data_IF_642141308718
#
_entry.id   IF_642141308718
#
_cell.length_a   1.000
_cell.length_b   1.000
_cell.length_c   1.000
_cell.angle_alpha   90.00
_cell.angle_beta   90.00
_cell.angle_gamma   90.00
#
_symmetry.space_group_name_H-M   'P 1'
#
loop_
_entity.id
_entity.type
_entity.pdbx_description
1 polymer ?
#
# COMPACT_ATOMS: atom_id res chain seq x y z
N UNK A 1 20.95 23.89 -19.42
CA UNK A 1 20.65 23.32 -18.15
C UNK A 1 19.09 23.64 -18.17
N UNK A 2 18.46 22.64 -17.94
CA UNK A 2 17.07 22.75 -17.54
C UNK A 2 16.96 23.56 -16.40
N UNK A 3 15.80 24.51 -15.98
CA UNK A 3 15.70 25.06 -15.24
C UNK A 3 15.73 24.47 -14.05
N UNK A 4 15.85 25.20 -12.52
CA UNK A 4 16.05 24.26 -11.50
C UNK A 4 14.50 23.99 -11.10
N UNK A 5 14.05 22.87 -10.32
CA UNK A 5 12.80 22.63 -9.79
C UNK A 5 12.36 23.60 -9.25
N UNK A 6 11.23 23.93 -9.53
CA UNK A 6 10.01 25.35 -8.47
C UNK A 6 8.99 25.03 -8.14
N UNK A 7 8.35 25.03 -7.36
CA UNK A 7 7.21 25.24 -6.53
C UNK A 7 6.69 26.26 -6.45
N UNK A 8 5.78 26.52 -6.52
CA UNK A 8 4.63 27.70 -6.78
C UNK A 8 4.45 28.07 -5.50
N UNK A 9 4.99 29.42 -4.59
CA UNK A 9 5.03 29.74 -3.10
C UNK A 9 3.00 29.71 -3.24
N UNK A 10 2.92 30.40 -4.14
CA UNK A 10 0.86 31.54 -3.90
C UNK A 10 0.27 30.01 -3.85
N UNK A 11 0.62 28.60 -4.52
CA UNK A 11 -0.18 27.81 -4.59
C UNK A 11 0.05 26.72 -3.45
N UNK A 12 1.18 26.87 -2.86
CA UNK A 12 1.53 25.83 -1.89
C UNK A 12 0.97 26.83 -0.70
N UNK A 13 1.01 27.88 -0.59
CA UNK A 13 -0.04 28.62 0.26
C UNK A 13 -1.09 28.44 0.67
N UNK A 14 -2.23 28.64 -0.68
CA UNK A 14 -2.98 27.90 -0.95
C UNK A 14 -3.80 26.72 -0.38
N UNK A 15 -2.65 25.82 -0.58
CA UNK A 15 -2.84 24.14 -0.03
C UNK A 15 -2.44 24.30 1.49
N UNK A 16 -1.74 24.91 1.86
CA UNK A 16 -1.40 24.89 3.23
C UNK A 16 -2.98 25.51 3.80
N UNK A 17 -3.22 26.70 3.28
CA UNK A 17 -4.59 27.00 4.16
C UNK A 17 -6.01 26.23 3.67
N UNK A 18 -5.82 25.19 2.74
CA UNK A 18 -6.60 24.85 2.60
C UNK A 18 -6.81 23.30 3.78
N UNK A 19 -5.71 22.57 3.76
CA UNK A 19 -5.30 21.70 5.06
C UNK A 19 -5.42 21.94 5.82
N UNK A 20 -5.10 23.28 6.52
CA UNK A 20 -5.35 24.00 7.79
C UNK A 20 -6.95 23.81 8.48
N UNK A 21 -7.62 24.13 7.21
CA UNK A 21 -9.03 25.01 7.33
C UNK A 21 -9.98 23.58 7.84
N UNK A 22 -8.85 22.19 7.08
CA UNK A 22 -10.14 21.20 7.45
C UNK A 22 -9.58 20.72 9.41
N UNK A 23 -8.53 20.89 9.27
CA UNK A 23 -8.11 20.64 10.94
C UNK A 23 -8.73 21.25 11.79
N UNK A 24 -8.86 22.88 11.49
CA UNK A 24 -9.46 23.82 12.22
C UNK A 24 -11.16 23.47 12.46
N UNK A 25 -11.69 22.71 11.40
CA UNK A 25 -13.38 21.83 11.27
C UNK A 25 -12.91 20.60 12.02
N UNK A 26 -12.12 20.05 12.78
CA UNK A 26 -12.21 19.23 13.19
C UNK A 26 -12.38 17.85 12.03
N UNK A 27 -12.31 17.66 11.22
CA UNK A 27 -12.28 17.33 10.05
C UNK A 27 -11.15 16.20 9.98
N UNK A 28 -10.21 16.44 10.32
CA UNK A 28 -8.94 15.40 10.56
C UNK A 28 -8.04 15.95 11.91
N UNK A 29 -7.92 15.08 12.85
CA UNK A 29 -7.09 15.99 14.30
C UNK A 29 -5.83 16.23 14.10
N UNK A 30 -5.23 15.65 12.91
CA UNK A 30 -3.67 16.06 12.43
C UNK A 30 -3.03 15.59 10.88
N UNK A 31 -2.55 16.25 11.04
CA UNK A 31 -1.77 15.46 9.51
C UNK A 31 -0.36 16.53 9.19
N UNK A 32 0.42 15.51 8.41
CA UNK A 32 1.53 16.04 7.68
C UNK A 32 1.85 15.86 6.17
N UNK A 33 2.11 17.20 5.70
CA UNK A 33 1.89 16.73 3.78
C UNK A 33 3.60 17.13 3.50
N UNK A 34 3.14 16.80 2.06
CA UNK A 34 4.61 17.06 1.44
C UNK A 34 4.81 17.05 0.59
N UNK A 35 4.89 17.84 -0.41
CA UNK A 35 5.09 18.50 -2.01
C UNK A 35 6.22 18.90 -2.51
N UNK A 36 7.01 17.73 -3.30
CA UNK A 36 8.53 18.36 -3.72
C UNK A 36 8.42 17.80 -5.34
N UNK A 37 8.72 18.97 -5.95
CA UNK A 37 9.65 18.43 -6.73
C UNK A 37 11.43 18.04 -7.15
N UNK A 38 10.78 16.84 -7.96
CA UNK A 38 12.18 16.21 -8.45
C UNK A 38 12.69 16.70 -9.82
N UNK A 39 14.09 17.22 -10.23
CA UNK A 39 14.55 17.96 -11.14
C UNK A 39 15.44 17.05 -11.71
N UNK A 40 15.83 17.39 -12.77
CA UNK A 40 16.99 15.99 -13.36
C UNK A 40 18.39 17.21 -12.81
N UNK A 41 19.54 16.05 -13.28
CA UNK A 41 20.62 16.37 -12.49
C UNK A 41 20.61 15.97 -10.67
N UNK A 42 19.66 15.89 -9.75
CA UNK A 42 19.69 14.85 -8.70
C UNK A 42 19.23 16.55 -7.53
N UNK A 43 18.68 17.71 -8.51
CA UNK A 43 18.02 19.10 -8.08
C UNK A 43 16.47 18.41 -7.20
N UNK A 44 16.22 19.19 -6.17
CA UNK A 44 14.91 19.03 -5.76
C UNK A 44 14.31 20.37 -4.71
N UNK A 45 13.04 20.79 -4.59
CA UNK A 45 12.61 21.45 -3.90
C UNK A 45 11.59 21.05 -2.98
N UNK A 46 11.71 21.20 -1.82
CA UNK A 46 10.50 19.57 -1.19
C UNK A 46 9.95 21.46 0.07
N UNK A 47 8.73 21.00 0.16
CA UNK A 47 7.41 21.55 1.37
C UNK A 47 7.12 20.74 1.67
N UNK A 48 7.47 21.12 3.47
CA UNK A 48 6.82 20.22 4.31
C UNK A 48 5.42 20.55 5.37
N UNK A 49 4.12 20.93 5.70
CA UNK A 49 3.47 21.57 6.12
C UNK A 49 3.25 20.16 7.38
N UNK A 50 2.70 20.90 8.69
CA UNK A 50 2.30 20.15 9.78
C UNK A 50 1.23 20.45 10.93
N UNK A 51 0.20 20.11 10.48
CA UNK A 51 -1.45 20.89 11.35
C UNK A 51 -1.53 19.88 12.17
N UNK A 52 -2.52 20.61 13.22
CA UNK A 52 -2.63 19.61 14.14
C UNK A 52 -2.00 18.78 15.17
N UNK A 53 -2.63 18.08 16.15
CA UNK A 53 -2.72 16.93 16.80
C UNK A 53 -2.44 15.52 16.70
N UNK A 54 -2.03 14.63 17.37
CA UNK A 54 -1.59 13.12 16.87
C UNK A 54 -3.31 12.79 17.28
N UNK A 55 -4.19 13.75 18.02
CA UNK A 55 -5.58 12.99 18.45
C UNK A 55 -6.70 14.44 18.65
N UNK A 56 -7.90 13.99 18.36
CA UNK A 56 -8.59 15.04 19.06
C UNK A 56 -8.35 15.44 20.41
N UNK A 57 -8.11 16.92 20.68
CA UNK A 57 -7.63 17.24 21.93
C UNK A 57 -6.74 16.52 22.84
N UNK A 58 -5.72 16.00 22.07
CA UNK A 58 -4.34 15.10 23.29
C UNK A 58 -3.73 16.54 23.42
N UNK A 59 -3.36 17.65 23.04
CA UNK A 59 -2.17 18.39 23.26
C UNK A 59 -0.88 17.61 22.81
N UNK A 60 -0.83 16.47 22.12
CA UNK A 60 0.41 16.01 21.99
C UNK A 60 0.14 16.44 20.14
N UNK A 61 1.06 17.70 19.85
CA UNK A 61 0.90 18.47 18.57
C UNK A 61 1.43 17.23 17.31
N UNK A 62 0.94 17.38 16.37
CA UNK A 62 1.60 16.49 15.21
C UNK A 62 3.11 17.29 14.90
N UNK A 63 4.13 16.20 14.32
CA UNK A 63 5.26 16.79 13.98
C UNK A 63 5.71 16.03 12.78
N UNK A 64 6.62 16.61 12.12
CA UNK A 64 7.15 15.92 10.25
C UNK A 64 8.00 14.67 10.70
N UNK A 65 8.14 14.31 11.76
CA UNK A 65 8.88 12.64 12.46
C UNK A 65 7.62 12.03 12.68
N UNK A 66 6.64 12.41 12.85
CA UNK A 66 5.34 11.58 13.39
C UNK A 66 5.27 9.80 13.03
N UNK A 67 5.64 9.36 13.33
CA UNK A 67 5.35 7.86 12.76
C UNK A 67 3.33 7.25 12.61
N UNK A 68 3.40 6.94 11.47
CA UNK A 68 2.08 6.64 10.79
C UNK A 68 1.82 4.97 10.33
N UNK A 69 1.08 4.56 10.76
CA UNK A 69 0.40 3.13 10.59
C UNK A 69 0.04 3.60 9.18
N UNK A 70 0.96 2.92 7.60
CA UNK A 70 0.85 3.44 6.59
C UNK A 70 -0.54 2.68 5.43
N UNK A 71 -0.34 1.34 6.15
CA UNK A 71 -1.15 0.16 5.83
C UNK A 71 -1.24 0.12 4.18
N UNK A 72 -1.84 0.26 3.14
CA UNK A 72 -2.33 -0.28 2.02
C UNK A 72 -0.94 1.05 0.73
N UNK A 73 -0.08 1.61 1.97
CA UNK A 73 1.04 2.37 1.33
C UNK A 73 2.54 0.81 1.58
N UNK A 74 2.01 0.01 2.09
CA UNK A 74 3.11 -1.06 2.31
C UNK A 74 3.22 -1.94 0.86
N UNK A 75 2.18 -2.14 0.29
CA UNK A 75 2.10 -2.86 -1.16
C UNK A 75 3.16 -2.80 -2.05
N UNK A 76 3.62 -1.60 -2.22
CA UNK A 76 4.46 -0.81 -3.22
C UNK A 76 5.47 -1.06 -2.70
N UNK A 77 6.03 -0.94 -1.28
CA UNK A 77 7.19 -1.18 -0.79
C UNK A 77 7.77 -2.77 -1.16
N UNK A 78 6.98 -3.83 -0.77
CA UNK A 78 6.68 -5.05 -1.17
C UNK A 78 6.79 -5.73 -2.21
N UNK A 79 6.10 -4.91 -3.25
CA UNK A 79 6.49 -5.11 -4.63
C UNK A 79 7.63 -4.92 -5.06
N UNK A 80 8.26 -3.49 -4.70
CA UNK A 80 9.65 -3.81 -4.81
C UNK A 80 10.50 -4.28 -4.54
N UNK A 81 10.35 -5.06 -3.42
CA UNK A 81 11.58 -6.13 -2.47
C UNK A 81 10.95 -7.15 -3.35
N UNK A 82 9.94 -7.97 -3.54
CA UNK A 82 9.62 -8.75 -5.33
C UNK A 82 10.56 -8.47 -6.30
N UNK A 83 10.37 -7.77 -6.95
CA UNK A 83 11.38 -6.63 -7.91
C UNK A 83 12.66 -6.60 -7.70
N UNK A 84 13.35 -6.37 -6.37
CA UNK A 84 14.99 -6.61 -6.10
C UNK A 84 15.47 -7.69 -6.37
N UNK A 85 14.36 -9.08 -5.55
CA UNK A 85 14.61 -10.37 -5.90
C UNK A 85 14.63 -10.60 -7.07
N UNK A 86 14.13 -10.41 -8.38
CA UNK A 86 13.75 -10.35 -9.74
C UNK A 86 15.31 -10.04 -10.33
N UNK A 87 15.34 -8.72 -10.21
CA UNK A 87 16.82 -8.01 -10.73
C UNK A 87 17.83 -8.55 -10.08
N UNK A 88 18.10 -9.54 -9.08
CA UNK A 88 19.11 -10.26 -8.31
C UNK A 88 19.06 -11.35 -8.92
N UNK A 89 17.80 -11.92 -9.91
CA UNK A 89 17.88 -13.19 -10.45
C UNK A 89 17.44 -14.43 -9.63
N UNK A 90 16.76 -13.79 -8.09
CA UNK A 90 16.32 -14.40 -7.05
C UNK A 90 15.22 -15.38 -7.37
N UNK A 91 14.42 -14.28 -8.11
CA UNK A 91 13.04 -14.95 -8.88
C UNK A 91 12.65 -14.70 -10.02
N UNK A 92 12.08 -15.29 -10.83
CA UNK A 92 11.25 -14.94 -12.18
C UNK A 92 9.97 -14.41 -11.93
N UNK A 93 9.00 -13.79 -12.91
CA UNK A 93 8.24 -13.05 -12.61
C UNK A 93 7.11 -14.28 -13.21
N UNK A 94 7.55 -14.54 -13.98
CA UNK A 94 7.17 -15.71 -14.80
C UNK A 94 6.73 -17.30 -14.93
N UNK A 95 7.83 -17.36 -13.85
CA UNK A 95 7.55 -18.81 -13.60
C UNK A 95 6.71 -19.23 -12.62
N UNK A 96 6.22 -20.46 -12.61
CA UNK A 96 4.85 -20.73 -11.55
C UNK A 96 5.08 -20.65 -9.77
N UNK A 97 4.88 -19.98 -9.17
CA UNK A 97 5.50 -20.21 -7.80
C UNK A 97 5.16 -21.25 -7.09
N UNK A 98 4.80 -22.45 -7.48
CA UNK A 98 4.37 -23.45 -6.53
C UNK A 98 5.51 -24.21 -5.90
N UNK A 99 6.55 -23.78 -6.65
CA UNK A 99 8.31 -24.44 -6.55
C UNK A 99 8.53 -23.95 -4.75
N UNK A 100 8.12 -22.19 -4.91
CA UNK A 100 8.45 -22.18 -3.25
C UNK A 100 7.06 -21.96 -2.29
N UNK A 101 5.65 -22.18 -3.08
CA UNK A 101 4.64 -21.99 -2.62
C UNK A 101 3.72 -23.84 -2.73
N UNK A 102 4.38 -24.83 -2.52
CA UNK A 102 3.95 -26.20 -3.10
C UNK A 102 2.19 -25.57 -2.62
N UNK A 103 2.07 -25.11 -1.45
CA UNK A 103 0.01 -25.23 -0.89
C UNK A 103 -0.39 -24.55 -2.28
N UNK A 104 -0.01 -23.76 -3.23
CA UNK A 104 -0.76 -23.02 -4.35
C UNK A 104 0.00 -24.13 -5.57
N UNK A 105 -0.19 -25.57 -5.40
CA UNK A 105 0.03 -26.14 -6.24
C UNK A 105 -1.68 -26.58 -6.72
N UNK A 106 -1.54 -26.84 -8.41
CA UNK A 106 -2.67 -27.82 -8.17
C UNK A 106 -3.96 -26.98 -8.36
N UNK A 107 -4.10 -25.29 -8.11
CA UNK A 107 -5.11 -24.75 -7.46
C UNK A 107 -6.52 -25.57 -8.25
N UNK A 108 -7.34 -24.94 -7.27
CA UNK A 108 -9.19 -25.61 -7.83
C UNK A 108 -9.51 -24.13 -7.87
N UNK A 109 -10.65 -24.20 -8.85
CA UNK A 109 -11.06 -22.38 -9.24
C UNK A 109 -13.01 -22.95 -8.91
N UNK A 110 -13.51 -21.83 -8.28
CA UNK A 110 -15.08 -21.97 -8.08
C UNK A 110 -15.98 -21.93 -9.35
N UNK A 111 -16.86 -22.78 -9.80
CA UNK A 111 -17.78 -22.59 -10.91
C UNK A 111 -18.98 -21.56 -10.99
N UNK A 112 -18.72 -21.11 -9.91
CA UNK A 112 -19.55 -19.70 -9.10
C UNK A 112 -19.14 -19.28 -7.74
N UNK A 113 -18.92 -17.72 -7.74
CA UNK A 113 -18.59 -17.18 -6.39
C UNK A 113 -19.81 -17.78 -5.08
N UNK A 114 -20.71 -17.90 -5.32
CA UNK A 114 -21.63 -18.24 -4.42
C UNK A 114 -22.34 -19.54 -4.40
N UNK A 115 -21.64 -20.34 -4.84
CA UNK A 115 -21.70 -21.71 -5.30
C UNK A 115 -20.97 -22.46 -3.78
N UNK A 116 -21.07 -23.87 -3.65
CA UNK A 116 -21.16 -24.55 -2.89
C UNK A 116 -19.43 -24.62 -2.92
N UNK A 117 -18.37 -24.96 -2.18
CA UNK A 117 -16.79 -25.15 -2.32
C UNK A 117 -16.32 -26.25 -2.72
N UNK A 118 -17.06 -27.17 -2.94
CA UNK A 118 -16.66 -28.43 -3.30
C UNK A 118 -17.36 -28.34 -5.56
N UNK A 119 -17.43 -27.22 -5.70
CA UNK A 119 -18.21 -27.04 -6.76
C UNK A 119 -17.21 -26.53 -7.58
N UNK A 120 -15.93 -27.07 -8.22
CA UNK A 120 -15.16 -26.64 -8.99
C UNK A 120 -14.61 -27.13 -10.30
N UNK A 121 -13.89 -26.25 -10.99
CA UNK A 121 -12.40 -26.81 -11.74
C UNK A 121 -11.32 -26.29 -11.69
N UNK A 122 -10.64 -27.64 -12.46
CA UNK A 122 -8.77 -27.50 -12.06
C UNK A 122 -8.27 -25.93 -12.58
N UNK A 123 -7.45 -25.26 -11.92
CA UNK A 123 -6.91 -24.01 -12.83
C UNK A 123 -6.10 -24.62 -13.74
N UNK A 124 -6.25 -23.29 -14.81
CA UNK A 124 -5.99 -23.55 -16.37
C UNK A 124 -4.65 -23.39 -16.38
N UNK A 125 -4.19 -22.89 -15.39
CA UNK A 125 -2.84 -22.62 -15.15
C UNK A 125 -2.24 -22.52 -13.91
N UNK A 126 -0.79 -23.21 -13.71
CA UNK A 126 -0.22 -22.18 -12.09
C UNK A 126 -0.68 -20.69 -11.98
N UNK A 127 -0.20 -20.62 -10.59
CA UNK A 127 0.09 -18.86 -10.93
C UNK A 127 1.31 -18.73 -10.41
N UNK A 128 1.64 -17.03 -11.31
CA UNK A 128 3.12 -16.59 -10.87
C UNK A 128 3.47 -15.25 -10.37
N UNK A 129 4.65 -15.28 -9.98
CA UNK A 129 4.75 -14.01 -9.29
C UNK A 129 4.53 -13.00 -9.85
N UNK A 130 4.10 -12.38 -11.05
CA UNK A 130 3.20 -11.80 -12.08
C UNK A 130 2.18 -11.55 -11.38
N UNK A 131 1.49 -12.67 -11.36
CA UNK A 131 -0.43 -12.46 -11.06
C UNK A 131 -0.20 -12.16 -9.62
N UNK A 132 0.65 -12.62 -8.62
CA UNK A 132 0.67 -12.03 -7.56
C UNK A 132 1.07 -10.75 -7.14
N UNK A 133 1.65 -9.30 -7.90
CA UNK A 133 2.22 -8.30 -8.32
C UNK A 133 0.73 -7.78 -8.87
N UNK A 134 0.19 -8.27 -9.92
CA UNK A 134 -1.09 -7.56 -10.59
C UNK A 134 -1.61 -7.92 -10.00
N UNK A 135 -2.70 -8.62 -8.88
CA UNK A 135 -3.60 -8.91 -8.32
C UNK A 135 -4.66 -9.69 -9.29
N UNK A 136 -3.94 -10.61 -10.06
CA UNK A 136 -4.60 -11.86 -10.85
C UNK A 136 -4.35 -12.76 -10.39
N UNK A 137 -3.95 -13.49 -9.18
CA UNK A 137 -3.68 -14.41 -8.64
C UNK A 137 -5.33 -15.14 -8.30
N UNK A 138 -6.22 -14.62 -8.76
CA UNK A 138 -7.74 -15.21 -8.70
C UNK A 138 -8.41 -15.22 -7.66
N UNK A 139 -7.62 -14.35 -6.44
CA UNK A 139 -8.58 -14.26 -4.93
C UNK A 139 -8.35 -13.17 -4.71
N UNK A 140 -9.38 -12.52 -4.04
CA UNK A 140 -8.88 -11.39 -3.08
C UNK A 140 -10.75 -10.70 -2.91
N UNK A 141 -10.42 -9.24 -2.30
CA UNK A 141 -11.54 -8.56 -2.10
C UNK A 141 -13.21 -8.57 -3.30
N UNK A 142 -14.47 -9.12 -3.36
CA UNK A 142 -15.03 -9.39 -4.07
C UNK A 142 -16.26 -7.89 -4.02
N UNK A 143 -16.09 -6.96 -2.85
CA UNK A 143 -17.42 -5.98 -2.81
C UNK A 143 -16.76 -4.79 -2.43
N UNK A 144 -17.33 -3.65 -2.04
CA UNK A 144 -17.19 -2.05 -2.10
C UNK A 144 -17.72 -1.76 -0.37
N UNK A 145 -17.28 -0.72 -0.44
CA UNK A 145 -17.82 0.00 0.83
C UNK A 145 -19.87 -0.04 0.76
N UNK A 146 -20.21 -0.25 1.83
CA UNK A 146 -19.60 -0.25 3.19
C UNK A 146 -19.23 -1.71 3.30
N UNK A 147 -19.51 -2.76 2.30
CA UNK A 147 -19.19 -4.33 2.58
C UNK A 147 -18.19 -4.45 1.45
N UNK A 148 -16.47 -4.47 2.03
CA UNK A 148 -15.46 -4.84 0.82
C UNK A 148 -15.28 -6.29 0.93
N UNK A 149 -15.96 -6.85 1.98
CA UNK A 149 -15.90 -8.62 1.81
C UNK A 149 -17.29 -9.34 2.02
N UNK A 150 -18.47 -9.17 0.85
CA UNK A 150 -19.62 -9.65 0.96
C UNK A 150 -19.75 -10.93 1.23
N UNK A 151 -20.57 -11.38 2.57
CA UNK A 151 -21.00 -12.92 2.77
C UNK A 151 -21.01 -13.82 1.78
N UNK A 152 -19.62 -14.83 1.15
CA UNK A 152 -19.66 -15.48 0.02
C UNK A 152 -19.17 -17.11 0.78
N UNK A 153 -19.52 -18.04 0.31
CA UNK A 153 -19.08 -19.38 1.16
C UNK A 153 -17.63 -19.07 1.23
N UNK A 154 -16.86 -18.38 0.14
CA UNK A 154 -15.37 -18.75 0.43
C UNK A 154 -15.19 -17.37 1.28
N UNK A 155 -15.20 -16.29 1.55
CA UNK A 155 -15.43 -15.75 2.18
C UNK A 155 -15.52 -15.96 3.76
N UNK A 156 -16.45 -16.59 3.75
CA UNK A 156 -17.30 -17.17 5.25
C UNK A 156 -16.30 -18.52 5.90
N UNK A 157 -15.44 -19.44 4.56
CA UNK A 157 -14.54 -20.43 5.15
C UNK A 157 -13.53 -20.05 5.57
N UNK A 158 -13.12 -18.31 4.33
CA UNK A 158 -11.56 -17.41 5.24
C UNK A 158 -11.75 -17.09 6.19
N UNK A 159 -12.84 -16.71 6.66
CA UNK A 159 -13.37 -15.91 8.26
C UNK A 159 -13.02 -16.96 9.54
N UNK A 160 -13.89 -18.38 9.21
CA UNK A 160 -13.87 -19.15 10.10
C UNK A 160 -11.98 -20.17 10.52
N UNK A 161 -11.29 -19.34 9.58
CA UNK A 161 -10.02 -20.16 9.24
C UNK A 161 -8.98 -18.56 9.93
N UNK A 162 -9.99 -17.84 10.26
CA UNK A 162 -9.10 -16.76 10.66
C UNK A 162 -8.18 -15.87 9.94
N UNK A 163 -8.20 -16.49 8.77
CA UNK A 163 -6.89 -15.72 7.92
C UNK A 163 -7.03 -14.09 7.27
N UNK A 164 -8.15 -13.17 8.06
CA UNK A 164 -8.04 -11.72 7.93
C UNK A 164 -7.28 -11.33 6.90
N UNK A 165 -8.23 -11.26 5.89
CA UNK A 165 -7.63 -11.35 3.91
C UNK A 165 -8.00 -9.99 3.98
N UNK A 166 -8.74 -8.96 4.54
CA UNK A 166 -9.19 -7.27 4.36
C UNK A 166 -9.07 -6.10 5.15
N UNK A 167 -8.61 -6.71 6.33
CA UNK A 167 -8.19 -5.87 7.19
C UNK A 167 -7.01 -5.45 7.35
N UNK A 168 -6.45 -4.17 7.42
CA UNK A 168 -5.35 -3.95 7.52
C UNK A 168 -4.61 -3.63 8.98
N UNK A 169 -4.92 -4.94 9.31
CA UNK A 169 -4.57 -4.92 10.70
C UNK A 169 -3.45 -6.19 11.11
N UNK A 170 -2.37 -5.78 11.72
CA UNK A 170 -0.84 -7.09 12.43
C UNK A 170 -1.77 -7.92 13.03
N UNK A 171 -3.47 -8.90 13.09
CA UNK A 171 -4.00 -9.59 13.80
C UNK A 171 -4.07 -11.08 13.24
N UNK A 172 -3.63 -11.02 12.37
CA UNK A 172 -3.40 -12.55 11.97
C UNK A 172 -3.08 -12.88 12.99
N UNK A 173 -3.69 -14.34 13.36
CA UNK A 173 -3.08 -15.05 14.53
C UNK A 173 -2.13 -16.14 14.17
N UNK A 174 -2.08 -16.12 12.66
CA UNK A 174 -1.27 -17.77 12.39
C UNK A 174 0.21 -17.24 11.80
N UNK A 175 0.90 -17.82 11.71
CA UNK A 175 2.68 -17.81 11.28
C UNK A 175 2.30 -18.07 9.71
N UNK A 176 3.14 -17.44 8.78
CA UNK A 176 3.11 -17.52 7.52
C UNK A 176 3.13 -18.73 6.99
N UNK A 177 3.85 -19.55 7.46
CA UNK A 177 3.68 -20.90 6.63
C UNK A 177 2.03 -21.95 7.37
N UNK A 178 1.59 -21.62 8.40
CA UNK A 178 0.13 -21.99 8.43
C UNK A 178 -0.67 -21.24 7.69
N UNK A 179 -0.59 -20.16 7.70
CA UNK A 179 -1.30 -18.77 6.92
C UNK A 179 -1.49 -19.55 5.06
N UNK A 180 -0.34 -20.03 4.79
CA UNK A 180 -0.49 -19.86 3.71
C UNK A 180 -0.92 -21.42 3.05
N UNK A 181 -0.83 -22.43 4.21
CA UNK A 181 -1.39 -23.90 4.10
C UNK A 181 -2.96 -23.48 4.17
N UNK A 182 -3.69 -22.72 5.10
CA UNK A 182 -4.72 -22.90 5.17
C UNK A 182 -5.32 -22.16 4.26
N UNK A 183 -4.85 -20.88 3.65
CA UNK A 183 -5.05 -20.41 2.29
C UNK A 183 -5.34 -21.33 1.20
N UNK A 184 -4.06 -22.03 1.03
CA UNK A 184 -4.39 -22.96 0.17
C UNK A 184 -5.25 -24.28 -0.09
N UNK A 185 -5.83 -24.42 1.10
CA UNK A 185 -7.04 -25.32 1.14
C UNK A 185 -8.77 -24.41 0.62
N UNK A 186 -8.38 -23.32 0.33
CA UNK A 186 -9.60 -22.82 -0.64
C UNK A 186 -9.24 -22.91 -1.58
N UNK A 187 -10.90 -22.55 -2.61
CA UNK A 187 -10.89 -22.55 -4.07
C UNK A 187 -10.34 -21.36 -4.15
N UNK A 188 -9.58 -21.20 -5.47
CA UNK A 188 -9.65 -19.55 -6.17
C UNK A 188 -11.05 -19.11 -6.60
N UNK A 189 -11.23 -17.71 -6.34
CA UNK A 189 -12.44 -17.10 -6.49
C UNK A 189 -13.00 -17.03 -8.58
N UNK A 190 -11.31 -17.05 -8.98
CA UNK A 190 -11.48 -16.62 -10.56
C UNK A 190 -10.31 -17.67 -11.01
N UNK A 191 -9.98 -17.81 -12.36
CA UNK A 191 -8.74 -18.56 -13.17
C UNK A 191 -7.61 -17.44 -13.03
N UNK A 192 -6.50 -17.46 -12.59
CA UNK A 192 -5.41 -17.35 -12.50
C UNK A 192 -4.91 -16.30 -13.88
N UNK A 193 -4.87 -14.73 -13.96
CA UNK A 193 -4.39 -14.09 -14.74
C UNK A 193 -6.20 -13.16 -15.53
N UNK A 194 -7.33 -13.77 -14.79
CA UNK A 194 -8.32 -13.27 -15.52
C UNK A 194 -9.24 -12.23 -15.16
N UNK A 195 -9.41 -11.88 -13.63
CA UNK A 195 -9.25 -10.64 -12.70
C UNK A 195 -8.74 -10.39 -11.92
N UNK A 196 -8.38 -8.53 -12.08
CA UNK A 196 -8.06 -7.79 -10.82
C UNK A 196 -9.15 -8.00 -9.81
N UNK A 197 -8.20 -8.39 -8.29
CA UNK A 197 -8.47 -9.06 -7.02
C UNK A 197 -7.98 -8.09 -6.04
N UNK A 198 -8.34 -7.20 -5.10
CA UNK A 198 -7.63 -6.22 -4.31
C UNK A 198 -7.11 -7.37 -2.78
N UNK A 199 -5.98 -6.79 -2.71
CA UNK A 199 -5.37 -7.31 -1.43
C UNK A 199 -4.77 -8.84 -0.96
N UNK A 200 -5.16 -9.82 -1.14
CA UNK A 200 -4.72 -11.20 -1.06
C UNK A 200 -3.57 -11.23 -1.68
N UNK A 201 -3.34 -10.92 -3.00
CA UNK A 201 -1.66 -10.96 -3.56
C UNK A 201 -0.86 -10.66 -3.07
N UNK A 202 -1.12 -9.18 -1.93
CA UNK A 202 0.16 -8.93 -0.88
C UNK A 202 0.58 -9.76 -0.17
N UNK A 203 -0.52 -10.39 0.62
CA UNK A 203 -0.36 -11.14 1.68
C UNK A 203 0.78 -12.57 1.52
N UNK A 204 0.10 -13.07 0.08
CA UNK A 204 0.97 -13.84 -0.57
C UNK A 204 2.16 -13.41 -1.10
N UNK A 205 2.55 -12.44 -1.49
CA UNK A 205 3.84 -12.10 -1.73
C UNK A 205 5.15 -12.34 -0.46
N UNK A 206 4.31 -11.35 0.87
CA UNK A 206 4.89 -11.61 1.74
C UNK A 206 5.34 -13.02 2.34
N UNK A 207 5.00 -13.73 1.93
CA UNK A 207 5.11 -15.15 2.21
C UNK A 207 6.37 -15.98 1.10
N UNK A 208 5.75 -15.65 -0.06
CA UNK A 208 7.12 -15.82 -1.05
C UNK A 208 7.97 -15.13 -1.07
N UNK A 209 8.30 -13.92 -0.53
CA UNK A 209 9.68 -13.19 -0.04
C UNK A 209 10.48 -13.69 0.97
N UNK A 210 10.07 -14.04 2.01
CA UNK A 210 10.38 -14.91 3.15
C UNK A 210 10.56 -16.17 2.97
N UNK A 211 10.33 -17.09 1.84
CA UNK A 211 10.90 -18.22 1.53
C UNK A 211 11.64 -18.17 0.06
N UNK A 212 11.72 -17.24 -0.67
CA UNK A 212 13.05 -17.14 -1.75
C UNK A 212 14.19 -16.26 -0.91
N UNK A 213 14.35 -15.69 0.14
CA UNK A 213 15.15 -15.32 0.74
C UNK A 213 15.78 -16.01 1.94
N UNK A 214 14.67 -16.77 2.39
CA UNK A 214 14.90 -18.04 3.04
C UNK A 214 15.38 -17.38 4.61
N UNK A 215 14.59 -16.12 5.07
CA UNK A 215 14.55 -15.37 5.88
C UNK A 215 13.22 -14.56 6.11
N UNK A 216 12.98 -14.01 7.26
CA UNK A 216 11.65 -13.44 8.12
C UNK A 216 11.75 -12.37 6.83
N UNK A 217 10.43 -11.64 6.54
CA UNK A 217 9.69 -10.91 5.54
C UNK A 217 10.30 -9.31 6.16
N UNK A 218 10.43 -9.16 7.44
CA UNK A 218 10.80 -8.28 7.82
C UNK A 218 12.52 -7.37 6.94
N UNK A 219 13.29 -8.60 7.88
CA UNK A 219 14.47 -8.86 7.16
C UNK A 219 14.92 -8.69 5.90
N UNK A 220 13.86 -9.18 4.81
CA UNK A 220 14.46 -9.04 3.25
C UNK A 220 14.05 -7.28 3.29
N UNK A 221 12.55 -7.50 3.36
CA UNK A 221 12.32 -6.17 3.17
C UNK A 221 12.84 -5.03 3.85
N UNK A 222 14.01 -4.97 4.80
CA UNK A 222 15.08 -4.12 5.76
C UNK A 222 15.92 -4.12 4.53
N UNK A 223 16.84 -5.44 4.75
CA UNK A 223 17.55 -5.30 3.73
C UNK A 223 17.86 -4.71 2.25
N UNK A 224 16.79 -5.25 1.47
CA UNK A 224 16.75 -4.90 0.01
C UNK A 224 15.93 -3.96 -0.17
N UNK A 225 15.32 -2.78 0.50
CA UNK A 225 14.69 -1.60 0.46
C UNK A 225 14.73 -0.23 1.45
N UNK A 226 14.70 -1.09 2.36
CA UNK A 226 15.05 0.35 3.82
C UNK A 226 15.81 0.97 3.83
N UNK A 227 16.93 -0.17 4.00
CA UNK A 227 18.31 -0.09 4.21
C UNK A 227 18.83 0.97 3.02
N UNK A 228 18.91 0.58 2.36
CA UNK A 228 19.12 0.75 1.52
C UNK A 228 18.80 2.63 0.74
N UNK A 229 17.48 2.48 1.61
CA UNK A 229 16.77 4.46 1.40
C UNK A 229 17.09 4.94 2.17
N UNK A 230 17.28 4.41 3.62
CA UNK A 230 17.87 5.22 4.45
C UNK A 230 16.59 5.44 5.65
N UNK A 231 15.65 4.63 5.27
CA UNK A 231 14.20 4.86 5.51
C UNK A 231 14.40 3.88 7.40
N UNK A 232 15.22 4.62 8.03
CA UNK A 232 15.10 3.81 9.48
C UNK A 232 14.36 4.13 10.63
N UNK A 233 12.99 4.71 9.76
CA UNK A 233 11.64 4.73 10.80
C UNK A 233 10.72 3.76 10.53
N UNK A 234 10.85 3.05 9.07
CA UNK A 234 9.78 2.13 8.61
C UNK A 234 10.00 0.75 9.53
N UNK A 235 9.22 -0.02 9.38
CA UNK A 235 9.06 -1.30 9.85
C UNK A 235 7.65 -1.76 10.14
N UNK A 236 7.77 -3.59 10.35
CA UNK A 236 6.73 -4.09 10.88
C UNK A 236 6.40 -3.86 12.24
N UNK A 237 7.34 -3.70 12.71
CA UNK A 237 7.69 -3.21 14.27
C UNK A 237 8.39 -2.08 14.24
N UNK A 238 8.48 -1.42 15.33
CA UNK A 238 8.73 -0.41 15.60
C UNK A 238 9.27 -0.05 17.08
N UNK A 239 10.49 0.45 17.19
CA UNK A 239 10.99 0.80 19.11
C UNK A 239 9.45 1.47 19.28
N UNK A 240 9.14 0.99 21.00
CA UNK A 240 8.51 1.66 22.34
C UNK A 240 8.25 2.93 21.89
N UNK A 241 9.23 3.82 21.89
CA UNK A 241 8.91 4.85 22.04
C UNK A 241 7.91 5.98 20.43
N UNK A 242 8.57 5.40 19.76
CA UNK A 242 8.02 5.53 17.87
C UNK A 242 6.79 4.85 18.09
N UNK A 243 6.52 3.86 18.74
CA UNK A 243 5.41 2.98 19.14
C UNK A 243 4.19 4.22 19.47
N UNK A 244 4.34 4.35 21.01
CA UNK A 244 3.53 5.67 21.49
C UNK A 244 3.61 6.65 21.19
N UNK A 245 4.35 7.25 20.07
CA UNK A 245 4.01 8.62 19.53
C UNK A 245 2.85 7.84 17.75
N UNK A 246 2.38 7.20 17.71
CA UNK A 246 1.20 6.67 16.46
C UNK A 246 0.04 7.43 17.29
N UNK A 247 -0.05 8.20 16.20
CA UNK A 247 -1.65 8.89 16.03
C UNK A 247 -2.63 8.02 16.47
N UNK A 248 -3.69 8.64 17.16
CA UNK A 248 -5.11 7.74 16.87
C UNK A 248 -5.60 7.48 15.84
N UNK A 249 -6.35 6.50 15.54
CA UNK A 249 -7.09 6.72 14.14
C UNK A 249 -8.17 6.76 14.79
N UNK A 250 -8.92 7.10 13.59
CA UNK A 250 -10.33 7.95 13.47
C UNK A 250 -11.58 7.76 12.52
N UNK A 251 -12.51 7.14 12.21
CA UNK A 251 -13.68 7.58 11.19
C UNK A 251 -14.66 7.90 11.48
N UNK A 252 -15.25 8.41 10.29
CA UNK A 252 -16.35 9.78 10.75
C UNK A 252 -17.87 8.51 11.37
N UNK A 253 -18.49 8.85 11.82
CA UNK A 253 -19.45 8.19 12.35
C UNK A 253 -20.64 8.96 10.89
N UNK A 254 -21.11 7.91 10.55
CA UNK A 254 -22.20 8.67 9.23
C UNK A 254 -23.73 8.73 9.75
N UNK A 255 -23.59 8.43 10.90
CA UNK A 255 -25.09 9.15 11.74
C UNK A 255 -25.07 10.61 12.00
N UNK A 256 -23.54 11.16 12.81
CA UNK A 256 -23.90 12.01 13.34
C UNK A 256 -23.09 13.01 12.59
N UNK A 257 -22.17 12.68 11.44
CA UNK A 257 -21.12 13.45 10.57
C UNK A 257 -19.79 14.14 12.10
N UNK A 258 -19.55 13.40 13.10
CA UNK A 258 -18.86 13.41 13.98
C UNK A 258 -17.57 12.25 13.75
N UNK A 259 -15.94 13.04 13.98
CA UNK A 259 -15.30 11.86 14.22
C UNK A 259 -15.36 10.99 15.52
N UNK A 260 -15.33 9.74 15.14
CA UNK A 260 -14.99 8.41 16.05
C UNK A 260 -13.78 8.18 15.93
N UNK A 261 -13.02 7.53 17.53
CA UNK A 261 -11.94 7.21 17.79
C UNK A 261 -12.66 5.29 18.08
N UNK A 262 -12.58 4.26 16.87
CA UNK A 262 -12.80 2.46 17.03
C UNK A 262 -11.70 2.54 18.46
N UNK A 263 -11.89 1.43 18.78
CA UNK A 263 -11.12 0.71 19.68
C UNK A 263 -10.19 0.05 19.37
N UNK A 264 -9.00 1.24 19.08
CA UNK A 264 -7.90 0.86 18.46
C UNK A 264 -7.20 -0.10 18.74
N UNK A 265 -5.54 -0.71 18.37
CA UNK A 265 -5.18 -1.88 18.59
C UNK A 265 -4.19 -0.69 19.80
N UNK A 266 -3.95 -1.56 20.71
CA UNK A 266 -2.89 -0.88 21.79
C UNK A 266 -1.21 -0.60 21.07
N UNK A 267 -0.96 0.09 21.19
CA UNK A 267 0.39 0.66 20.25
C UNK A 267 1.43 -0.16 20.68
N UNK A 268 1.27 -1.20 21.99
CA UNK A 268 2.30 -2.44 21.97
C UNK A 268 2.33 -3.46 21.30
N UNK A 269 1.26 -3.60 20.25
CA UNK A 269 1.10 -4.52 18.90
C UNK A 269 1.80 -4.06 17.69
N UNK A 270 2.38 -2.77 17.83
CA UNK A 270 3.09 -2.31 16.95
C UNK A 270 5.10 -2.17 17.14
N UNK A 271 4.95 -2.30 18.46
CA UNK A 271 6.33 -2.44 19.19
C UNK A 271 7.00 -3.48 19.37
N UNK A 272 6.05 -4.86 18.98
CA UNK A 272 5.96 -6.21 18.95
C UNK A 272 6.24 -6.67 17.75
N UNK A 273 7.30 -7.70 17.21
CA UNK A 273 7.06 -8.78 15.93
C UNK A 273 5.56 -9.30 15.74
N UNK A 274 5.07 -8.53 14.61
CA UNK A 274 3.69 -9.54 14.43
C UNK A 274 4.20 -10.83 14.00
N UNK A 275 3.12 -11.98 14.21
CA UNK A 275 3.24 -13.46 14.28
C UNK A 275 3.07 -13.29 12.64
N UNK A 276 2.14 -12.89 11.47
CA UNK A 276 2.14 -12.81 10.32
C UNK A 276 2.86 -11.56 9.81
N UNK A 277 3.62 -10.78 9.38
CA UNK A 277 4.08 -9.57 9.12
C UNK A 277 3.09 -9.56 7.99
N UNK A 278 2.32 -8.38 7.64
CA UNK A 278 1.32 -8.40 6.38
C UNK A 278 1.81 -7.51 5.58
N UNK A 279 2.40 -8.16 4.21
CA UNK A 279 2.56 -7.20 3.02
C UNK A 279 1.69 -6.55 2.49
N UNK A 280 0.53 -6.87 2.89
CA UNK A 280 -0.48 -6.09 2.35
C UNK A 280 -0.90 -4.56 3.05
N UNK A 281 -0.55 -4.54 4.16
CA UNK A 281 -0.48 -3.02 5.05
C UNK A 281 0.24 -3.08 6.48
N UNK A 282 1.21 -3.91 6.76
CA UNK A 282 1.76 -3.98 8.15
C UNK A 282 2.90 -2.75 8.45
N UNK A 283 3.05 -2.22 7.44
CA UNK A 283 4.67 -1.07 7.71
C UNK A 283 3.56 -0.01 9.11
N UNK A 284 5.04 0.77 9.61
CA UNK A 284 4.76 1.64 9.83
C UNK A 284 5.90 2.54 9.63
N UNK A 285 5.40 3.74 9.02
CA UNK A 285 6.37 4.87 8.62
C UNK A 285 6.27 5.96 8.74
N UNK A 286 7.38 6.96 8.58
CA UNK A 286 7.42 8.49 8.56
C UNK A 286 7.20 9.22 7.23
N UNK A 287 7.00 10.12 6.98
CA UNK A 287 6.94 11.21 6.08
C UNK A 287 8.16 11.36 4.94
N UNK A 288 8.95 11.28 5.65
CA UNK A 288 10.08 11.27 4.89
C UNK A 288 11.00 10.26 5.03
N UNK A 289 10.76 9.20 5.39
CA UNK A 289 10.61 7.64 5.17
C UNK A 289 10.20 7.28 3.47
N UNK A 290 8.70 7.78 3.54
CA UNK A 290 7.70 7.31 2.46
C UNK A 290 8.80 8.15 1.11
N UNK A 291 9.12 9.11 1.43
CA UNK A 291 9.67 10.16 0.49
C UNK A 291 10.75 9.63 -0.02
N UNK A 292 11.81 9.22 0.25
CA UNK A 292 12.50 8.47 -0.03
C UNK A 292 12.51 7.51 -0.96
N UNK A 293 11.59 6.45 -0.48
CA UNK A 293 10.89 5.88 -1.50
C UNK A 293 10.37 6.00 -2.83
N UNK A 294 9.15 7.15 -2.36
CA UNK A 294 8.52 7.37 -3.37
C UNK A 294 9.52 8.51 -4.47
N UNK A 295 10.89 9.43 -3.95
CA UNK A 295 11.47 9.62 -5.02
C UNK A 295 12.68 8.82 -6.07
N UNK A 296 12.93 7.78 -4.89
CA UNK A 296 13.99 6.67 -5.81
C UNK A 296 13.00 6.28 -7.13
N UNK A 297 11.77 6.16 -7.13
CA UNK A 297 10.89 5.56 -8.10
C UNK A 297 11.32 6.80 -9.30
N UNK A 298 10.70 8.08 -8.65
CA UNK A 298 10.47 9.20 -10.05
C UNK A 298 12.11 9.06 -10.52
N UNK A 299 13.13 8.54 -9.60
CA UNK A 299 14.78 8.23 -10.15
C UNK A 299 14.81 7.06 -11.18
N UNK A 300 13.85 6.45 -11.24
CA UNK A 300 14.13 5.34 -12.25
C UNK A 300 15.20 4.23 -11.31
N UNK A 301 14.92 4.23 -9.64
CA UNK A 301 15.44 3.01 -9.10
C UNK A 301 16.48 3.85 -8.49
N UNK A 302 16.53 5.28 -8.38
CA UNK A 302 17.95 5.26 -8.47
C UNK A 302 17.99 6.53 -6.38
N UNK A 303 18.69 5.92 -5.67
CA UNK A 303 18.62 6.85 -4.49
C UNK A 303 20.15 7.23 -4.28
N UNK A 304 20.71 8.40 -4.01
CA UNK A 304 21.81 8.92 -3.72
C UNK A 304 23.08 7.91 -4.26
N UNK A 305 22.63 8.25 -5.68
CA UNK A 305 23.82 7.26 -6.43
C UNK A 305 23.76 6.01 -6.74
N UNK A 306 22.97 4.98 -5.92
CA UNK A 306 23.06 3.33 -5.84
C UNK A 306 21.42 3.44 -6.63
N UNK A 307 21.72 2.04 -7.48
CA UNK A 307 20.76 1.38 -7.87
C UNK A 307 20.24 0.66 -6.79
N UNK A 308 19.33 0.80 -6.49
CA UNK A 308 17.92 0.09 -5.74
C UNK A 308 17.33 -0.43 -6.57
N UNK A 309 16.39 -0.48 -7.56
CA UNK A 309 16.14 -1.36 -8.22
C UNK A 309 16.33 -0.85 -9.49
N UNK A 310 16.17 -2.03 -10.77
CA UNK A 310 16.50 -1.78 -12.06
C UNK A 310 15.65 -0.37 -12.58
N UNK A 311 15.64 0.08 -13.55
CA UNK A 311 15.08 1.04 -14.16
C UNK A 311 13.70 0.17 -14.91
N UNK A 312 14.20 -0.80 -15.21
CA UNK A 312 12.83 -1.98 -15.87
C UNK A 312 11.85 -2.53 -15.31
N UNK A 313 12.47 -2.40 -13.65
CA UNK A 313 11.56 -3.14 -12.54
C UNK A 313 10.99 -1.71 -12.39
N UNK A 314 11.12 -0.50 -11.91
CA UNK A 314 10.71 0.32 -12.12
C UNK A 314 9.58 0.63 -13.01
N UNK A 315 10.04 0.63 -14.30
CA UNK A 315 8.70 0.39 -15.30
C UNK A 315 7.73 0.29 -15.25
N UNK A 316 8.09 -1.53 -14.71
CA UNK A 316 6.71 -2.43 -14.91
C UNK A 316 6.18 -2.21 -13.62
N UNK A 317 6.53 -1.68 -12.23
CA UNK A 317 5.52 -1.16 -11.46
C UNK A 317 4.78 -0.05 -11.68
N UNK A 318 5.29 1.14 -12.69
CA UNK A 318 4.38 2.23 -13.01
C UNK A 318 3.98 2.52 -13.97
N UNK A 319 3.82 0.83 -14.62
CA UNK A 319 3.15 0.93 -15.83
C UNK A 319 1.78 0.26 -16.02
N UNK A 320 0.44 0.52 -16.28
CA UNK A 320 -0.41 -0.31 -16.55
C UNK A 320 0.16 -1.72 -16.79
N UNK A 321 -0.49 -2.87 -16.23
CA UNK A 321 -0.31 -4.19 -16.20
C UNK A 321 -1.79 -4.84 -16.89
N UNK A 322 -2.89 -3.97 -16.97
CA UNK A 322 -4.18 -4.52 -16.83
C UNK A 322 -4.57 -4.43 -18.15
N UNK A 323 -5.51 -4.91 -18.73
CA UNK A 323 -6.11 -4.93 -20.01
C UNK A 323 -7.48 -4.28 -19.59
N UNK A 324 -7.98 -3.67 -20.83
CA UNK A 324 -9.12 -2.36 -20.32
C UNK A 324 -10.08 -3.26 -20.12
N UNK A 325 -10.42 -4.65 -20.59
CA UNK A 325 -11.50 -5.32 -19.79
C UNK A 325 -11.22 -5.85 -18.48
N UNK A 326 -10.31 -5.96 -17.74
CA UNK A 326 -10.19 -6.11 -16.29
C UNK A 326 -10.00 -4.52 -15.82
N UNK A 327 -9.87 -3.94 -16.09
CA UNK A 327 -9.73 -1.88 -16.22
C UNK A 327 -11.64 -2.56 -15.26
N UNK A 328 -12.38 -2.33 -16.46
CA UNK A 328 -13.95 -1.91 -16.59
C UNK A 328 -14.51 -3.31 -15.72
N UNK A 329 -14.17 -4.56 -15.38
CA UNK A 329 -14.61 -4.90 -14.43
C UNK A 329 -14.45 -5.25 -12.85
N UNK A 330 -13.01 -4.73 -12.89
CA UNK A 330 -12.14 -4.34 -11.21
C UNK A 330 -13.37 -3.88 -10.26
N UNK A 331 -13.41 -4.48 -9.07
CA UNK A 331 -14.18 -4.09 -8.15
C UNK A 331 -13.46 -3.06 -7.68
N UNK A 332 -13.78 -2.23 -6.87
CA UNK A 332 -12.84 -1.46 -5.73
C UNK A 332 -12.26 -1.83 -5.17
N UNK A 333 -11.21 -1.06 -4.74
CA UNK A 333 -10.88 0.18 -4.86
C UNK A 333 -10.20 1.06 -5.87
N UNK A 334 -10.45 -0.02 -7.39
CA UNK A 334 -9.27 0.65 -8.63
C UNK A 334 -10.05 1.40 -9.70
N UNK A 335 -11.36 2.36 -9.16
CA UNK A 335 -11.77 3.38 -9.77
C UNK A 335 -12.08 3.62 -10.96
N UNK A 336 -11.71 2.49 -11.92
CA UNK A 336 -11.46 2.58 -13.64
C UNK A 336 -9.66 3.20 -13.54
N UNK A 337 -9.20 2.98 -12.58
CA UNK A 337 -7.53 3.60 -13.04
C UNK A 337 -7.04 1.85 -13.73
N UNK A 338 -5.85 2.04 -14.07
CA UNK A 338 -5.00 0.32 -14.46
C UNK A 338 -4.08 0.48 -12.74
N UNK A 339 -3.39 -0.80 -12.96
CA UNK A 339 -2.53 -1.28 -12.27
C UNK A 339 -1.39 -1.59 -12.68
N UNK A 340 -0.15 -1.32 -11.89
CA UNK A 340 1.08 -1.70 -12.21
C UNK A 340 1.63 -2.60 -11.39
N UNK A 341 2.83 -3.19 -10.95
CA UNK A 341 3.14 -4.00 -9.70
C UNK A 341 2.79 -3.44 -8.27
N UNK A 342 1.39 -3.31 -7.49
CA UNK A 342 1.60 -3.00 -6.12
C UNK A 342 1.13 -2.04 -6.04
N UNK A 343 0.47 -0.85 -7.40
CA UNK A 343 0.08 0.43 -6.99
C UNK A 343 -0.89 0.48 -8.22
N UNK A 344 -1.63 1.69 -7.84
CA UNK A 344 -2.67 2.15 -9.13
C UNK A 344 -1.68 2.83 -10.20
N UNK A 345 -2.35 3.11 -11.23
CA UNK A 345 -1.52 4.33 -12.62
C UNK A 345 -2.20 4.33 -13.15
N UNK A 346 -2.89 5.69 -13.75
CA UNK A 346 -3.58 6.26 -14.19
C UNK A 346 -3.31 6.73 -16.04
N UNK A 347 -4.08 6.56 -16.93
CA UNK A 347 -3.83 6.50 -18.16
C UNK A 347 -2.87 8.30 -18.36
N UNK A 348 -2.92 9.04 -17.38
CA UNK A 348 -1.93 10.09 -17.68
C UNK A 348 -0.75 9.94 -17.03
N UNK A 349 -0.31 8.67 -16.23
CA UNK A 349 0.77 8.36 -15.69
C UNK A 349 1.37 8.97 -14.63
N UNK A 350 0.37 9.05 -13.77
CA UNK A 350 -0.25 9.17 -12.12
C UNK A 350 0.18 7.87 -11.78
N UNK A 351 1.28 7.71 -10.35
CA UNK A 351 1.59 6.56 -9.52
C UNK A 351 0.98 6.88 -8.66
N UNK A 352 1.07 5.51 -7.62
CA UNK A 352 0.83 5.55 -6.47
C UNK A 352 -0.09 4.69 -5.60
N UNK A 353 -0.38 5.16 -4.50
CA UNK A 353 -1.55 4.66 -3.57
C UNK A 353 -2.07 4.76 -2.35
N UNK A 354 -3.53 4.51 -1.77
CA UNK A 354 -3.71 4.84 -0.67
C UNK A 354 -3.42 4.21 0.92
N UNK A 355 -3.49 4.52 2.02
CA UNK A 355 -3.85 3.63 3.15
C UNK A 355 -5.29 3.73 4.14
N UNK A 356 -5.54 3.02 3.75
CA UNK A 356 -6.87 3.13 4.49
C UNK A 356 -7.61 3.78 5.78
N UNK A 357 -6.26 4.04 6.87
CA UNK A 357 -6.34 4.49 7.57
C UNK A 357 -5.92 6.05 7.61
N UNK A 358 -5.99 6.78 6.12
CA UNK A 358 -5.81 8.11 5.96
C UNK A 358 -4.48 8.30 5.63
N UNK A 359 -3.80 7.83 4.67
CA UNK A 359 -2.59 8.24 4.20
C UNK A 359 -2.60 7.69 2.55
N UNK A 360 -1.59 8.74 2.04
CA UNK A 360 -2.09 9.05 0.69
C UNK A 360 -0.59 9.35 -0.02
N UNK A 361 -0.09 8.69 -1.32
CA UNK A 361 0.93 9.10 -1.84
C UNK A 361 0.51 9.25 -3.38
N UNK A 362 1.17 10.00 -4.17
CA UNK A 362 1.20 10.10 -5.58
C UNK A 362 1.97 10.56 -6.37
N UNK A 363 2.78 10.13 -7.05
CA UNK A 363 3.77 10.27 -7.88
C UNK A 363 3.45 11.07 -9.24
N UNK A 364 3.98 12.01 -9.74
CA UNK A 364 3.66 12.55 -11.52
C UNK A 364 4.50 12.69 -12.16
N UNK A 365 5.26 11.74 -12.43
CA UNK A 365 6.87 11.64 -13.39
C UNK A 365 7.10 12.93 -14.07
N UNK A 366 5.64 13.24 -15.44
CA UNK A 366 5.63 14.46 -16.04
C UNK A 366 5.92 15.67 -15.44
N UNK A 367 5.43 16.26 -14.24
CA UNK A 367 5.77 17.09 -13.15
C UNK A 367 6.99 17.30 -12.81
N UNK A 368 7.43 15.95 -12.38
CA UNK A 368 8.51 15.29 -11.35
C UNK A 368 8.15 15.87 -9.96
N UNK A 369 6.73 15.63 -9.77
CA UNK A 369 6.22 15.76 -8.55
C UNK A 369 6.11 14.27 -7.70
N UNK A 370 5.89 14.79 -6.26
CA UNK A 370 5.98 13.77 -5.18
C UNK A 370 4.93 14.50 -4.27
N UNK A 371 3.94 13.48 -4.79
CA UNK A 371 2.64 14.49 -3.36
C UNK A 371 2.41 13.17 -2.29
N UNK A 372 2.58 13.52 -0.66
CA UNK A 372 2.51 12.87 0.28
C UNK A 372 1.61 13.41 1.00
N UNK A 373 1.07 12.74 2.00
CA UNK A 373 -0.33 13.19 2.47
C UNK A 373 -0.68 12.41 3.87
N UNK A 374 -0.40 12.21 5.21
CA UNK A 374 -0.46 11.77 6.50
C UNK A 374 -1.35 12.25 7.48
N UNK A 375 -1.91 10.95 7.51
CA UNK A 375 -2.85 11.10 8.52
C UNK A 375 -3.75 10.10 9.01
N UNK A 376 -4.31 9.94 10.48
CA UNK A 376 -5.16 8.34 10.80
C UNK A 376 -6.15 8.54 10.84
N UNK A 377 -6.90 9.30 9.41
CA UNK A 377 -8.83 9.41 9.26
C UNK A 377 -8.89 9.14 7.78
N UNK A 378 -9.68 7.28 8.15
CA UNK A 378 -9.92 6.64 7.17
C UNK A 378 -11.02 7.92 5.91
N UNK A 379 -11.28 8.65 6.48
CA UNK A 379 -12.51 8.96 5.60
C UNK A 379 -11.66 10.32 4.58
N UNK A 380 -10.73 10.73 4.92
CA UNK A 380 -9.53 11.69 3.97
C UNK A 380 -9.23 10.74 2.61
N UNK A 381 -9.91 9.88 2.39
CA UNK A 381 -9.51 9.18 1.19
C UNK A 381 -10.34 9.09 0.49
N UNK A 382 -11.33 8.74 1.11
CA UNK A 382 -13.05 8.96 0.44
C UNK A 382 -13.96 9.87 0.61
N UNK A 383 -13.63 10.79 1.28
CA UNK A 383 -14.28 12.01 0.75
C UNK A 383 -13.40 13.52 0.12
N UNK A 384 -12.63 12.91 -0.34
CA UNK A 384 -12.04 14.35 -1.27
C UNK A 384 -10.96 14.81 -0.61
N UNK A 385 -10.27 14.50 0.49
CA UNK A 385 -9.32 15.42 0.99
C UNK A 385 -8.18 15.31 0.22
N UNK A 386 -7.13 14.32 -0.14
CA UNK A 386 -6.72 13.46 -0.46
C UNK A 386 -6.74 13.72 -1.75
N UNK A 387 -7.85 14.05 -2.24
CA UNK A 387 -7.75 14.15 -4.03
C UNK A 387 -7.63 15.48 -4.35
N UNK A 388 -8.48 16.40 -3.62
CA UNK A 388 -8.15 17.80 -3.08
C UNK A 388 -6.20 18.31 -2.86
N UNK A 389 -6.16 17.76 -1.99
CA UNK A 389 -4.79 17.88 -1.81
C UNK A 389 -3.84 17.37 -3.35
N UNK A 390 -3.84 16.52 -3.64
CA UNK A 390 -3.37 15.93 -4.56
C UNK A 390 -3.36 16.96 -6.18
N UNK A 391 -4.37 17.57 -6.10
CA UNK A 391 -4.70 18.42 -7.44
C UNK A 391 -3.86 20.19 -7.60
N UNK A 392 -4.03 20.29 -5.64
CA UNK A 392 -3.33 21.54 -5.68
C UNK A 392 -1.63 21.42 -5.60
N UNK A 393 -0.95 20.02 -5.23
CA UNK A 393 0.02 19.57 -5.19
C UNK A 393 0.84 19.76 -6.65
N UNK A 394 -0.30 19.41 -7.48
CA UNK A 394 0.36 19.38 -8.98
C UNK A 394 0.06 20.84 -9.47
N UNK A 395 -0.91 21.69 -9.14
CA UNK A 395 -1.12 23.08 -9.48
C UNK A 395 0.36 23.87 -8.67
N UNK A 396 0.98 23.09 -7.74
CA UNK A 396 1.69 24.17 -7.14
C UNK A 396 3.20 23.61 -8.14
N UNK A 397 3.06 22.62 -8.49
CA UNK A 397 4.41 22.09 -9.56
C UNK A 397 4.31 22.54 -10.93
N UNK A 398 3.10 23.14 -11.78
CA UNK A 398 2.84 23.29 -13.03
C UNK A 398 3.68 24.55 -13.34
#
# INVERSE_FOLDING_TARGET
>A
MAPAPHLNPDALQTLHQRIEARVERAELPGVVTLVARVGDGGSEQVDVAVFGETGLGSGDPMRRDTPFRITSMTKPIVAATVLALVDAGGLDLDAPVDGLLPELADRRVLTHLDGPLDRTVPAERPITARDLLTFRLGFGMNGAPPDINPPSPVNLAAEQRDLVLAQPEPRTPHAPDEWIRLFGELPLMDQPGTRWRYNVGSLVQGVLLARAAEAPLDDVVRELILDPLGMADTGFSVPEDQARRLPGWYVTDFATGELTRPPADPWQTWAAPAVFPSGAAGLVSTIDDYYAFARMLLRHGTHEGRQVLSPASVELMTTNQLTPEQIAEAPFPLDGAGWGMGMSVTAEGRYGWDGGWGTFWANHPHLGLCALFMSQTTDAIFNGTTAEFDTLAAQAAA
#
